data_IF_321129771943
#
_entry.id   IF_321129771943
#
_cell.length_a   1.000
_cell.length_b   1.000
_cell.length_c   1.000
_cell.angle_alpha   90.00
_cell.angle_beta   90.00
_cell.angle_gamma   90.00
#
_symmetry.space_group_name_H-M   'P 1'
#
loop_
_entity.id
_entity.type
_entity.pdbx_description
1 polymer ?
#
# COMPACT_ATOMS: atom_id res chain seq x y z
N UNK A 1 -0.87 -7.91 18.86
CA UNK A 1 -1.13 -6.72 18.75
C UNK A 1 -0.51 -6.31 17.19
N UNK A 2 -0.83 -5.63 15.96
CA UNK A 2 -0.02 -5.00 15.14
C UNK A 2 0.29 -3.99 15.24
N UNK A 3 1.59 -3.83 14.73
CA UNK A 3 2.15 -2.35 14.68
C UNK A 3 1.75 -1.29 13.46
N UNK A 4 1.43 -2.03 12.46
CA UNK A 4 1.53 -1.40 11.80
C UNK A 4 0.03 -1.40 11.25
N UNK A 5 -1.13 -1.05 10.42
CA UNK A 5 -2.52 -0.90 10.06
C UNK A 5 -3.08 -0.21 8.76
N UNK A 6 -3.07 -0.82 7.95
CA UNK A 6 -3.19 -0.36 6.61
C UNK A 6 -4.85 -0.75 5.94
N UNK A 7 -5.58 0.24 6.26
CA UNK A 7 -7.52 -0.30 5.95
C UNK A 7 -7.92 0.96 5.01
N UNK A 8 -9.07 -0.12 4.21
CA UNK A 8 -9.39 0.49 2.94
C UNK A 8 -8.31 1.49 2.11
N UNK A 9 -7.27 1.07 1.55
CA UNK A 9 -6.01 2.34 0.89
C UNK A 9 -6.09 1.51 -0.45
N UNK A 10 -6.42 3.34 -0.86
CA UNK A 10 -6.90 3.34 -2.68
C UNK A 10 -5.98 4.24 -2.70
N UNK A 11 -5.04 4.03 -3.91
CA UNK A 11 -3.99 5.01 -5.03
C UNK A 11 -4.05 5.03 -6.34
N UNK A 12 -4.21 6.02 -6.83
CA UNK A 12 -3.99 6.67 -8.21
C UNK A 12 -3.02 7.10 -8.86
N UNK A 13 -2.51 6.86 -9.57
CA UNK A 13 -1.44 7.82 -10.83
C UNK A 13 -2.87 8.59 -11.57
N UNK A 14 -3.12 9.88 -11.77
CA UNK A 14 -3.80 10.37 -12.64
C UNK A 14 -4.80 9.38 -13.06
N UNK A 15 -5.30 8.77 -14.10
CA UNK A 15 -6.11 8.29 -14.37
C UNK A 15 -6.38 6.48 -14.10
N UNK A 16 -5.32 5.95 -13.75
CA UNK A 16 -4.88 4.85 -13.46
C UNK A 16 -5.08 4.26 -11.82
N UNK A 17 -6.23 3.47 -11.60
CA UNK A 17 -6.78 2.99 -10.08
C UNK A 17 -4.97 1.75 -9.77
N UNK A 18 -3.96 2.58 -9.00
CA UNK A 18 -3.10 1.49 -8.78
C UNK A 18 -3.37 0.14 -7.64
N UNK A 19 -3.82 1.07 -6.60
CA UNK A 19 -4.32 0.31 -5.31
C UNK A 19 -5.96 0.01 -5.12
N UNK A 20 -6.47 -0.86 -4.77
CA UNK A 20 -7.88 -0.45 -4.40
C UNK A 20 -8.37 -1.10 -3.38
N UNK A 21 -9.11 -0.33 -2.15
CA UNK A 21 -9.34 -0.98 -1.05
C UNK A 21 -8.71 -1.83 0.15
N UNK A 22 -7.07 -2.18 -0.08
CA UNK A 22 -6.35 -2.41 0.59
C UNK A 22 -6.06 -2.49 1.79
N UNK A 23 -6.63 -3.68 2.64
CA UNK A 23 -6.05 -3.90 4.26
C UNK A 23 -5.33 -4.66 4.29
N UNK A 24 -4.29 -4.63 5.67
CA UNK A 24 -3.43 -5.47 5.63
C UNK A 24 -2.84 -4.95 7.03
N UNK A 25 -2.67 -6.01 7.99
CA UNK A 25 -2.13 -6.06 9.34
C UNK A 25 -1.09 -6.35 9.58
N UNK A 26 0.26 -5.86 9.92
CA UNK A 26 1.62 -6.40 9.74
C UNK A 26 2.03 -6.67 11.51
N UNK A 27 1.83 -7.84 12.17
CA UNK A 27 2.26 -7.89 13.30
C UNK A 27 3.69 -7.37 14.02
N UNK A 28 3.82 -7.17 15.01
CA UNK A 28 4.90 -6.74 16.02
C UNK A 28 5.90 -7.62 16.03
N UNK A 29 6.90 -7.38 15.77
CA UNK A 29 8.32 -8.75 15.38
C UNK A 29 8.05 -9.43 14.24
N UNK A 30 7.14 -9.09 13.09
CA UNK A 30 7.09 -10.05 12.16
C UNK A 30 8.13 -9.56 10.53
N UNK A 31 8.33 -10.06 10.10
CA UNK A 31 8.88 -9.82 8.91
C UNK A 31 7.87 -10.06 8.00
N UNK A 32 7.09 -9.39 6.89
CA UNK A 32 5.86 -9.45 6.25
C UNK A 32 6.39 -9.22 4.66
N UNK A 33 6.17 -9.67 3.73
CA UNK A 33 6.35 -10.14 2.42
C UNK A 33 4.92 -9.19 1.40
N UNK A 34 5.19 -8.62 0.43
CA UNK A 34 4.07 -8.33 -0.76
C UNK A 34 4.86 -9.43 -1.31
N UNK A 35 4.12 -10.40 -2.20
CA UNK A 35 4.00 -11.02 -3.21
C UNK A 35 3.39 -10.63 -4.98
N UNK A 36 3.67 -10.51 -5.82
CA UNK A 36 3.16 -10.89 -6.86
C UNK A 36 4.10 -10.29 -8.04
N UNK A 37 2.99 -10.48 -9.43
CA UNK A 37 3.60 -10.01 -10.53
C UNK A 37 4.19 -8.57 -10.64
N UNK A 38 4.48 -8.55 -11.63
CA UNK A 38 4.65 -6.49 -12.44
C UNK A 38 3.44 -6.39 -12.58
N UNK A 39 3.39 -4.61 -12.01
CA UNK A 39 2.05 -4.07 -12.22
C UNK A 39 1.37 -4.02 -11.10
N UNK A 40 1.07 -5.38 -10.05
CA UNK A 40 0.39 -5.66 -9.22
C UNK A 40 0.16 -4.77 -8.23
N UNK A 41 1.06 -3.38 -8.34
CA UNK A 41 0.46 -2.18 -6.82
C UNK A 41 1.61 -2.68 -5.96
N UNK A 42 2.76 -3.47 -5.53
CA UNK A 42 3.95 -3.49 -4.63
C UNK A 42 4.66 -2.50 -4.40
N UNK A 43 5.48 -1.79 -5.10
CA UNK A 43 5.72 -0.67 -4.87
C UNK A 43 5.34 0.64 -4.63
N UNK A 44 4.03 -0.09 -5.37
CA UNK A 44 2.99 1.91 -4.91
C UNK A 44 2.80 1.50 -3.16
N UNK A 45 2.07 0.26 -2.87
CA UNK A 45 1.79 0.09 -1.45
C UNK A 45 3.03 0.27 -0.60
N UNK A 46 4.41 -0.59 -0.62
CA UNK A 46 5.44 0.10 -0.15
C UNK A 46 5.66 1.78 -0.23
N UNK A 47 5.61 2.33 -1.35
CA UNK A 47 5.92 3.74 -1.30
C UNK A 47 4.77 4.33 -0.32
N UNK A 48 3.05 4.35 -0.43
CA UNK A 48 2.00 4.63 0.80
C UNK A 48 2.28 4.46 1.94
N UNK A 49 2.20 3.84 2.42
CA UNK A 49 3.02 3.04 3.44
C UNK A 49 4.22 3.85 3.81
N UNK A 50 5.18 3.97 3.40
CA UNK A 50 6.39 5.03 3.67
C UNK A 50 6.15 6.18 3.71
N UNK A 51 5.11 6.78 3.08
CA UNK A 51 4.70 8.43 3.02
C UNK A 51 5.55 9.29 1.83
N UNK A 52 6.18 8.36 1.05
CA UNK A 52 6.38 8.68 -0.29
C UNK A 52 6.28 8.91 -1.19
N UNK A 53 5.11 8.50 -1.67
CA UNK A 53 4.30 9.14 -2.58
C UNK A 53 3.42 10.46 -2.49
N UNK A 54 3.75 11.60 -3.25
CA UNK A 54 3.20 12.87 -3.00
C UNK A 54 1.46 12.76 -3.00
N UNK A 55 1.35 13.73 -1.78
CA UNK A 55 -0.43 13.55 -2.30
C UNK A 55 -0.53 14.64 -3.16
N UNK A 56 -1.87 13.86 -3.81
CA UNK A 56 -2.14 14.89 -5.23
C UNK A 56 -3.53 14.84 -5.04
N UNK A 57 -4.26 15.76 -4.63
CA UNK A 57 -5.87 15.59 -4.67
C UNK A 57 -6.09 15.70 -5.91
N UNK A 58 -6.93 14.76 -6.44
CA UNK A 58 -7.82 14.84 -7.53
C UNK A 58 -9.38 15.27 -7.05
#
# INVERSE_FOLDING_TARGET
MATLEIRALSVGYGPVRALRDISVDVPDGAITAVLGGNGAGKTTLLRAVSRTLGFHRG
#
